data_IF_581389183677
#
_entry.id   IF_581389183677
#
_cell.length_a   1.000
_cell.length_b   1.000
_cell.length_c   1.000
_cell.angle_alpha   90.00
_cell.angle_beta   90.00
_cell.angle_gamma   90.00
#
_symmetry.space_group_name_H-M   'P 1'
#
loop_
_entity.id
_entity.type
_entity.pdbx_description
1 polymer ?
#
# COMPACT_ATOMS: atom_id res chain seq x y z
N UNK A 1 -0.91 -0.37 -34.13
CA UNK A 1 0.20 -1.39 -33.57
C UNK A 1 -0.55 -2.46 -33.27
N UNK A 2 -0.58 -3.16 -33.50
CA UNK A 2 -1.53 -5.01 -32.93
C UNK A 2 -1.31 -4.96 -31.54
N UNK A 3 -2.16 -5.63 -30.87
CA UNK A 3 -2.19 -6.06 -29.31
C UNK A 3 -1.12 -6.95 -29.37
N UNK A 4 -0.13 -6.90 -28.80
CA UNK A 4 0.65 -7.97 -27.95
C UNK A 4 -0.69 -8.70 -26.63
N UNK A 5 -0.61 -9.96 -27.03
CA UNK A 5 -1.36 -10.30 -25.90
C UNK A 5 -0.43 -10.56 -24.56
N UNK A 6 -1.30 -10.53 -23.48
CA UNK A 6 0.20 -10.45 -21.89
C UNK A 6 0.76 -12.04 -22.08
N UNK A 7 1.44 -12.15 -21.58
CA UNK A 7 1.97 -13.05 -20.81
C UNK A 7 1.47 -13.45 -19.73
N UNK A 8 0.48 -14.03 -19.48
CA UNK A 8 0.22 -14.42 -18.30
C UNK A 8 0.44 -16.04 -18.35
N UNK A 9 0.69 -16.57 -17.33
CA UNK A 9 1.02 -17.35 -16.36
C UNK A 9 0.50 -18.33 -15.15
N UNK A 10 -0.46 -19.34 -15.69
CA UNK A 10 -1.78 -19.97 -14.98
C UNK A 10 -1.43 -20.95 -14.04
N UNK A 11 -0.08 -21.46 -14.52
CA UNK A 11 0.03 -23.22 -13.91
C UNK A 11 1.09 -22.97 -12.33
N UNK A 12 1.12 -21.30 -12.58
CA UNK A 12 1.97 -21.62 -10.81
C UNK A 12 1.53 -20.22 -10.17
N UNK A 13 1.81 -19.75 -9.21
CA UNK A 13 1.43 -18.36 -8.91
C UNK A 13 2.81 -17.72 -9.23
N UNK A 14 2.50 -16.30 -9.82
CA UNK A 14 3.56 -15.39 -10.69
C UNK A 14 3.08 -14.12 -10.43
N UNK A 15 4.62 -13.29 -9.87
CA UNK A 15 4.30 -12.24 -9.92
C UNK A 15 4.09 -11.31 -11.04
N UNK A 16 3.64 -10.18 -10.30
CA UNK A 16 3.27 -9.08 -12.04
C UNK A 16 3.63 -7.90 -11.62
N UNK A 17 5.17 -6.86 -12.17
CA UNK A 17 4.89 -6.06 -11.83
C UNK A 17 3.92 -4.93 -12.79
N UNK A 18 3.41 -4.18 -12.34
CA UNK A 18 1.72 -3.26 -13.07
C UNK A 18 2.10 -2.16 -13.19
N UNK A 19 1.90 -1.31 -14.22
CA UNK A 19 1.77 0.15 -14.72
C UNK A 19 0.38 0.58 -15.25
N UNK A 20 0.08 1.43 -14.57
CA UNK A 20 -1.24 2.27 -15.31
C UNK A 20 -1.26 4.03 -15.66
N UNK A 21 -1.08 4.31 -16.34
CA UNK A 21 -0.95 6.11 -16.82
C UNK A 21 -2.56 6.29 -17.19
N UNK A 22 -2.71 7.50 -16.46
CA UNK A 22 -3.62 8.80 -16.59
C UNK A 22 -3.71 9.42 -18.19
N UNK A 23 -5.02 9.32 -19.02
CA UNK A 23 -5.25 10.12 -20.06
C UNK A 23 -5.33 11.05 -20.47
N UNK A 24 -5.04 12.06 -18.79
CA UNK A 24 -5.56 13.27 -18.27
C UNK A 24 -3.85 14.28 -18.49
N UNK A 25 -4.02 15.20 -18.73
CA UNK A 25 -2.78 16.24 -18.78
C UNK A 25 -2.73 16.53 -17.16
N UNK A 26 -1.26 16.57 -16.84
CA UNK A 26 -0.92 16.88 -15.46
C UNK A 26 -0.51 16.10 -14.35
N UNK A 27 -0.89 16.32 -13.06
CA UNK A 27 -1.39 15.26 -12.12
C UNK A 27 -2.48 15.23 -11.64
N UNK A 28 -3.57 14.39 -12.33
CA UNK A 28 -4.80 14.73 -11.49
C UNK A 28 -4.96 13.33 -10.83
N UNK A 29 -4.15 12.67 -10.23
CA UNK A 29 -3.94 11.84 -9.27
C UNK A 29 -3.28 13.08 -7.91
N UNK A 30 -4.38 13.46 -7.00
CA UNK A 30 -3.94 14.24 -6.06
C UNK A 30 -4.51 12.97 -4.52
N UNK A 31 -3.85 13.99 -3.50
CA UNK A 31 -3.75 13.34 -2.37
C UNK A 31 -5.29 12.28 -2.23
N UNK A 32 -6.25 13.08 -2.36
CA UNK A 32 -7.70 12.13 -2.40
C UNK A 32 -7.99 11.07 -3.50
N UNK A 33 -7.48 11.65 -4.87
CA UNK A 33 -7.55 10.82 -5.88
C UNK A 33 -6.84 9.15 -5.27
N UNK A 34 -5.71 9.29 -4.55
CA UNK A 34 -4.82 8.39 -4.52
C UNK A 34 -5.12 7.54 -3.12
N UNK A 35 -5.72 8.45 -2.58
CA UNK A 35 -6.36 7.28 -0.98
C UNK A 35 -7.69 6.86 -1.75
N UNK A 36 -8.63 7.65 -2.83
CA UNK A 36 -9.28 6.24 -2.86
C UNK A 36 -9.44 5.30 -4.25
N UNK A 37 -8.25 5.64 -4.86
CA UNK A 37 -7.60 4.57 -5.76
C UNK A 37 -7.27 3.43 -5.13
N UNK A 38 -6.24 3.68 -3.74
CA UNK A 38 -5.88 2.90 -2.64
C UNK A 38 -6.92 1.98 -2.04
N UNK A 39 -8.18 2.44 -1.40
CA UNK A 39 -9.22 1.92 -1.06
C UNK A 39 -9.67 1.00 -1.94
N UNK A 40 -9.72 1.32 -3.26
CA UNK A 40 -10.13 0.43 -3.97
C UNK A 40 -9.26 -0.80 -4.36
N UNK A 41 -8.08 -0.51 -4.32
CA UNK A 41 -7.20 -1.39 -4.52
C UNK A 41 -7.30 -2.06 -3.34
N UNK A 42 -7.19 -1.98 -2.17
CA UNK A 42 -7.03 -2.81 -1.41
C UNK A 42 -8.12 -4.08 -1.24
N UNK A 43 -9.61 -3.07 -0.93
CA UNK A 43 -11.11 -4.02 -0.71
C UNK A 43 -10.83 -4.88 -2.01
N UNK A 44 -10.34 -4.96 -3.15
CA UNK A 44 -10.18 -5.50 -4.51
C UNK A 44 -9.01 -6.73 -4.27
N UNK A 45 -8.18 -6.49 -3.52
CA UNK A 45 -7.10 -7.63 -2.77
C UNK A 45 -8.13 -8.39 -2.04
N UNK A 46 -8.78 -7.87 -0.92
CA UNK A 46 -9.50 -8.87 -0.26
C UNK A 46 -10.56 -9.79 -0.79
N UNK A 47 -10.69 -9.64 -2.45
CA UNK A 47 -11.74 -10.44 -3.61
C UNK A 47 -11.41 -11.04 -4.09
N UNK A 48 -10.40 -10.77 -4.68
CA UNK A 48 -9.30 -11.82 -5.83
C UNK A 48 -8.11 -12.61 -5.09
N UNK A 49 -8.16 -13.72 -5.83
CA UNK A 49 -6.71 -13.83 -5.03
C UNK A 49 -5.62 -13.79 -5.81
N UNK A 50 -4.85 -12.90 -5.00
CA UNK A 50 -3.98 -11.55 -5.53
C UNK A 50 -3.46 -11.27 -4.05
N UNK A 51 -2.13 -11.39 -3.84
CA UNK A 51 -1.01 -10.67 -2.82
C UNK A 51 -0.34 -9.38 -4.01
N UNK A 52 -0.58 -7.85 -2.54
CA UNK A 52 0.05 -6.92 -3.19
C UNK A 52 1.32 -7.28 -1.89
N UNK A 53 2.40 -6.75 -2.81
CA UNK A 53 4.01 -7.19 -2.26
C UNK A 53 3.91 -5.54 -2.28
N UNK A 54 4.10 -4.62 -2.92
CA UNK A 54 4.63 -3.42 -3.36
C UNK A 54 3.59 -2.49 -4.07
N UNK A 55 3.65 -1.13 -4.17
CA UNK A 55 3.29 -0.27 -4.59
C UNK A 55 3.41 1.61 -4.97
N UNK A 56 3.33 2.34 -5.86
CA UNK A 56 3.85 3.58 -5.83
C UNK A 56 2.92 4.06 -6.28
N UNK A 57 1.92 4.99 -6.14
CA UNK A 57 0.91 5.69 -6.86
C UNK A 57 1.41 7.32 -7.19
N UNK A 58 2.00 7.68 -8.44
CA UNK A 58 2.18 8.88 -8.48
C UNK A 58 1.42 9.88 -8.99
N UNK A 59 1.69 11.19 -9.26
CA UNK A 59 0.57 12.30 -10.21
C UNK A 59 -0.41 12.06 -11.07
N UNK A 60 0.42 10.76 -12.08
CA UNK A 60 -0.35 10.57 -13.62
C UNK A 60 0.01 9.38 -13.79
N UNK A 61 0.53 8.15 -13.02
CA UNK A 61 0.53 7.04 -13.12
C UNK A 61 0.92 6.35 -12.10
N UNK A 62 0.77 5.01 -11.74
CA UNK A 62 0.92 4.32 -10.72
C UNK A 62 1.42 2.56 -11.05
N UNK A 63 2.24 2.23 -10.07
CA UNK A 63 2.91 0.95 -10.22
C UNK A 63 2.00 0.10 -9.05
N UNK A 64 1.87 -1.23 -9.30
CA UNK A 64 2.17 -2.20 -8.66
C UNK A 64 2.07 -3.60 -8.90
N UNK A 65 3.05 -3.95 -7.49
CA UNK A 65 3.69 -5.68 -7.76
C UNK A 65 2.78 -6.43 -7.01
N UNK A 66 2.48 -7.42 -7.89
CA UNK A 66 1.19 -8.18 -6.79
C UNK A 66 1.82 -9.70 -7.95
N UNK A 67 1.07 -10.63 -6.60
CA UNK A 67 1.11 -12.16 -6.74
C UNK A 67 -0.13 -12.61 -6.93
N UNK A 68 -0.24 -12.88 -8.49
CA UNK A 68 -1.67 -13.84 -8.90
C UNK A 68 -1.26 -14.86 -8.32
N UNK A 69 -2.30 -15.55 -7.63
CA UNK A 69 -2.38 -17.06 -7.55
C UNK A 69 -3.50 -18.05 -8.60
N UNK A 70 -3.32 -19.22 -8.37
CA UNK A 70 -3.73 -19.97 -9.65
C UNK A 70 -5.51 -20.50 -9.19
N UNK A 71 -6.06 -21.04 -9.93
CA UNK A 71 -7.49 -21.67 -9.65
C UNK A 71 -7.26 -22.75 -8.56
N UNK A 72 -5.85 -23.52 -8.04
CA UNK A 72 -5.87 -24.23 -7.51
C UNK A 72 -6.14 -23.95 -5.74
N UNK A 73 -5.49 -22.12 -5.96
CA UNK A 73 -6.13 -21.49 -4.75
C UNK A 73 -7.61 -21.06 -4.42
N UNK A 74 -8.21 -20.90 -5.39
CA UNK A 74 -9.62 -20.78 -5.88
C UNK A 74 -10.68 -21.69 -5.26
N UNK A 75 -10.86 -21.96 -4.25
CA UNK A 75 -11.71 -23.44 -3.74
C UNK A 75 -12.70 -22.85 -3.41
N UNK A 76 -13.73 -23.45 -4.05
CA UNK A 76 -15.46 -22.88 -3.96
C UNK A 76 -16.04 -22.65 -2.82
N UNK A 77 -15.81 -22.84 -1.66
CA UNK A 77 -15.51 -22.54 -0.22
C UNK A 77 -14.78 -21.12 0.13
N UNK A 78 -13.38 -20.57 -0.64
CA UNK A 78 -12.80 -19.09 -0.56
C UNK A 78 -13.47 -18.50 -1.39
N UNK A 79 -14.28 -18.97 -2.31
CA UNK A 79 -14.88 -17.86 -3.57
C UNK A 79 -16.32 -17.73 -2.34
N UNK A 80 -16.94 -18.25 -2.54
CA UNK A 80 -18.11 -18.55 -1.90
C UNK A 80 -18.35 -16.84 -0.45
N UNK A 81 -17.41 -17.56 0.26
CA UNK A 81 -16.88 -16.61 1.55
C UNK A 81 -16.26 -15.50 0.46
N UNK A 82 -15.54 -15.22 0.02
CA UNK A 82 -15.15 -13.76 -0.79
C UNK A 82 -16.26 -12.82 -1.28
N UNK A 83 -17.07 -13.86 -2.03
CA UNK A 83 -18.42 -13.30 -2.63
C UNK A 83 -19.79 -12.79 -1.48
N UNK A 84 -20.10 -13.08 -0.36
CA UNK A 84 -21.01 -12.54 0.57
C UNK A 84 -20.04 -11.86 1.57
N UNK A 85 -18.65 -11.80 1.08
CA UNK A 85 -17.74 -10.51 2.08
C UNK A 85 -17.95 -9.23 1.17
N UNK A 86 -17.90 -9.40 0.22
CA UNK A 86 -18.07 -8.39 -0.80
C UNK A 86 -19.35 -8.12 -1.31
N UNK A 87 -20.36 -9.18 -1.55
CA UNK A 87 -21.75 -7.97 -2.07
C UNK A 87 -22.56 -8.33 -0.75
N UNK A 88 -23.01 -8.87 0.21
CA UNK A 88 -23.51 -9.41 1.63
C UNK A 88 -24.05 -10.43 2.01
N UNK A 89 -24.12 -11.21 3.44
CA UNK A 89 -24.17 -12.37 3.66
C UNK A 89 -25.09 -13.05 3.01
N UNK A 90 -26.21 -12.21 2.98
CA UNK A 90 -27.47 -12.92 2.47
C UNK A 90 -27.49 -13.34 0.76
N UNK A 91 -26.41 -12.86 0.10
CA UNK A 91 -26.40 -12.71 -1.38
C UNK A 91 -26.48 -14.19 -1.68
N UNK A 92 -27.04 -15.03 -2.26
CA UNK A 92 -26.66 -16.38 -2.78
C UNK A 92 -25.80 -16.48 -4.12
N UNK A 93 -24.99 -17.61 -4.25
CA UNK A 93 -24.32 -17.57 -5.66
C UNK A 93 -24.58 -18.91 -5.94
N UNK A 94 -24.72 -19.13 -7.21
CA UNK A 94 -24.82 -20.13 -7.76
C UNK A 94 -24.12 -21.35 -8.46
N UNK A 95 -24.46 -22.63 -8.31
CA UNK A 95 -22.58 -23.13 -8.76
C UNK A 95 -22.39 -23.01 -9.65
N UNK A 96 -22.86 -22.51 -11.16
CA UNK A 96 -22.11 -21.99 -12.19
C UNK A 96 -21.43 -20.72 -12.41
N UNK A 97 -21.88 -19.83 -11.30
CA UNK A 97 -21.30 -18.40 -11.09
C UNK A 97 -20.14 -19.02 -10.34
N UNK A 98 -20.08 -19.64 -9.58
CA UNK A 98 -18.78 -19.88 -8.63
C UNK A 98 -17.60 -20.24 -9.81
N UNK A 99 -17.74 -21.84 -10.81
CA UNK A 99 -17.02 -21.70 -11.87
C UNK A 99 -16.57 -20.21 -12.62
N UNK A 100 -17.04 -19.25 -12.50
CA UNK A 100 -17.16 -17.77 -13.54
C UNK A 100 -16.21 -17.21 -12.58
N UNK A 101 -16.58 -17.07 -11.54
CA UNK A 101 -15.65 -16.21 -10.47
C UNK A 101 -14.25 -16.95 -10.29
N UNK A 102 -14.39 -18.19 -10.29
CA UNK A 102 -12.89 -19.34 -10.04
C UNK A 102 -12.20 -18.38 -11.17
N UNK A 103 -12.30 -18.61 -12.48
CA UNK A 103 -11.79 -18.25 -13.57
C UNK A 103 -11.23 -16.55 -13.44
N UNK A 104 -11.87 -15.85 -13.05
CA UNK A 104 -12.09 -14.68 -12.96
C UNK A 104 -11.26 -13.44 -12.09
N UNK A 105 -11.59 -14.40 -10.83
CA UNK A 105 -10.54 -13.98 -9.25
C UNK A 105 -9.32 -14.43 -9.38
N UNK A 106 -9.12 -15.04 -10.41
CA UNK A 106 -7.27 -15.51 -10.78
C UNK A 106 -6.59 -14.47 -12.15
N UNK A 107 -7.50 -13.71 -12.31
CA UNK A 107 -7.03 -13.11 -13.41
C UNK A 107 -7.00 -11.55 -12.86
N UNK A 108 -5.02 -11.54 -13.73
CA UNK A 108 -4.72 -10.21 -13.55
C UNK A 108 -5.44 -9.27 -14.47
N UNK A 109 -6.12 -9.25 -15.44
CA UNK A 109 -6.50 -8.44 -16.87
C UNK A 109 -8.11 -7.94 -15.58
N UNK A 110 -8.59 -9.06 -15.10
CA UNK A 110 -10.28 -8.57 -14.49
C UNK A 110 -9.76 -7.70 -13.59
N UNK A 111 -8.65 -8.15 -12.71
CA UNK A 111 -8.21 -7.29 -11.50
C UNK A 111 -7.84 -5.83 -11.66
N UNK A 112 -7.28 -5.81 -12.42
CA UNK A 112 -6.63 -4.18 -13.27
C UNK A 112 -7.99 -3.52 -13.90
N UNK A 113 -9.22 -4.36 -14.88
CA UNK A 113 -10.42 -3.76 -15.15
C UNK A 113 -10.97 -3.13 -13.82
N UNK A 114 -10.97 -4.15 -12.92
CA UNK A 114 -12.20 -3.66 -12.27
C UNK A 114 -11.30 -2.39 -11.02
N UNK A 115 -10.05 -2.32 -11.13
CA UNK A 115 -9.87 -0.82 -10.18
C UNK A 115 -9.86 0.12 -11.25
N UNK A 116 -9.37 0.03 -12.61
CA UNK A 116 -9.54 0.87 -13.27
C UNK A 116 -10.84 1.50 -13.43
N UNK A 117 -11.88 0.38 -13.68
CA UNK A 117 -13.06 0.98 -13.75
C UNK A 117 -13.62 1.68 -12.73
N UNK A 118 -13.59 1.14 -11.38
CA UNK A 118 -14.11 1.40 -10.05
C UNK A 118 -13.50 3.18 -10.19
N UNK A 119 -12.33 3.41 -9.91
CA UNK A 119 -11.65 4.57 -10.27
C UNK A 119 -12.19 5.50 -11.15
N UNK A 120 -12.43 5.29 -12.71
CA UNK A 120 -12.88 5.66 -13.38
C UNK A 120 -14.24 6.75 -13.20
N UNK A 121 -15.09 5.81 -12.46
CA UNK A 121 -16.48 5.94 -11.64
C UNK A 121 -16.86 7.20 -11.18
N UNK A 122 -15.28 6.81 -10.02
CA UNK A 122 -15.53 7.77 -8.76
C UNK A 122 -14.49 8.86 -9.10
N UNK A 123 -13.70 8.89 -10.06
CA UNK A 123 -13.45 10.31 -10.42
C UNK A 123 -14.32 11.06 -11.62
N UNK A 124 -15.06 10.06 -12.49
CA UNK A 124 -16.25 11.12 -13.30
C UNK A 124 -16.95 11.77 -12.23
N UNK A 125 -17.76 10.80 -11.65
CA UNK A 125 -18.40 11.24 -10.57
C UNK A 125 -18.52 12.79 -9.72
N UNK A 126 -16.79 12.65 -9.12
CA UNK A 126 -16.09 13.94 -8.36
C UNK A 126 -16.41 15.08 -9.04
N UNK A 127 -16.20 14.71 -10.12
CA UNK A 127 -15.61 15.87 -11.27
C UNK A 127 -16.83 16.11 -11.87
N UNK A 128 -17.99 15.82 -11.85
CA UNK A 128 -18.88 16.29 -12.74
C UNK A 128 -18.53 15.97 -14.69
N UNK A 129 -18.12 14.78 -14.57
CA UNK A 129 -17.09 14.64 -16.32
C UNK A 129 -17.72 13.05 -16.66
N UNK A 130 -17.19 13.25 -18.01
CA UNK A 130 -17.76 11.91 -18.93
C UNK A 130 -16.58 11.24 -19.14
N UNK A 131 -16.23 10.05 -20.11
CA UNK A 131 -15.12 9.73 -20.59
C UNK A 131 -14.41 8.99 -19.96
N UNK A 132 -13.11 8.97 -20.38
CA UNK A 132 -11.98 8.39 -20.36
C UNK A 132 -10.74 8.88 -18.99
N UNK A 133 -10.35 8.19 -18.01
CA UNK A 133 -9.15 8.61 -16.91
C UNK A 133 -7.71 7.95 -17.05
N UNK A 134 -7.81 6.59 -17.43
CA UNK A 134 -6.46 6.54 -18.26
C UNK A 134 -6.32 6.42 -19.41
N UNK A 135 -5.24 6.10 -19.71
CA UNK A 135 -4.92 6.11 -20.73
C UNK A 135 -5.09 4.69 -21.41
N UNK A 136 -3.88 4.17 -22.16
CA UNK A 136 -3.59 2.64 -22.87
C UNK A 136 -4.21 1.65 -21.61
N UNK A 137 -4.00 0.60 -22.47
CA UNK A 137 -4.05 -0.53 -21.64
C UNK A 137 -3.48 -0.78 -20.51
N UNK A 138 -2.99 -1.13 -19.15
CA UNK A 138 -2.03 -1.38 -18.33
C UNK A 138 -0.82 -2.46 -18.89
N UNK A 139 0.67 -2.60 -18.63
CA UNK A 139 1.65 -2.44 -18.76
C UNK A 139 1.97 -3.51 -17.36
N UNK A 140 2.38 -4.86 -18.24
CA UNK A 140 2.79 -5.86 -17.15
C UNK A 140 4.00 -6.77 -17.29
N UNK A 141 4.69 -6.94 -16.16
CA UNK A 141 6.08 -7.49 -16.77
C UNK A 141 6.52 -9.02 -15.62
N UNK A 142 6.50 -9.75 -16.10
CA UNK A 142 6.56 -11.26 -15.02
C UNK A 142 8.08 -10.92 -14.37
N UNK A 143 7.89 -10.81 -13.03
CA UNK A 143 9.12 -10.90 -12.22
C UNK A 143 9.19 -12.46 -11.47
N UNK A 144 10.90 -12.77 -11.40
CA UNK A 144 11.52 -13.82 -10.40
C UNK A 144 11.33 -13.56 -9.27
N UNK A 145 11.09 -14.15 -8.69
CA UNK A 145 11.07 -14.36 -6.85
C UNK A 145 12.74 -14.04 -6.62
N UNK A 146 12.79 -13.95 -4.70
CA UNK A 146 14.33 -12.96 -4.62
C UNK A 146 14.95 -12.03 -4.78
N UNK A 147 16.23 -11.98 -5.46
CA UNK A 147 16.71 -10.81 -5.98
C UNK A 147 15.91 -10.05 -7.11
N UNK A 148 15.18 -10.52 -7.85
CA UNK A 148 14.74 -9.35 -8.94
C UNK A 148 13.81 -8.78 -8.61
N UNK A 149 12.80 -9.50 -7.50
CA UNK A 149 11.44 -9.12 -6.63
C UNK A 149 12.13 -7.57 -6.01
N UNK A 150 13.03 -7.92 -4.60
CA UNK A 150 13.26 -6.96 -4.08
C UNK A 150 14.04 -5.38 -4.62
N UNK A 151 14.78 -5.90 -5.93
CA UNK A 151 15.40 -4.71 -6.91
C UNK A 151 14.00 -3.72 -7.22
N UNK A 152 13.32 -5.04 -7.70
CA UNK A 152 11.81 -3.99 -8.18
C UNK A 152 10.90 -3.00 -7.27
N UNK A 153 11.17 -3.92 -6.05
CA UNK A 153 10.25 -3.33 -5.04
C UNK A 153 11.10 -2.00 -4.53
N UNK A 154 11.95 -1.97 -4.36
CA UNK A 154 13.11 -0.50 -4.00
C UNK A 154 13.09 0.16 -5.40
N UNK A 155 13.00 -0.28 -6.28
CA UNK A 155 12.53 0.79 -7.52
C UNK A 155 11.69 1.47 -7.79
N UNK A 156 10.60 0.95 -7.01
CA UNK A 156 9.33 1.30 -7.17
C UNK A 156 8.60 2.05 -5.68
N UNK A 157 9.51 2.14 -4.79
CA UNK A 157 9.34 3.05 -3.38
C UNK A 157 10.55 3.90 -3.55
N UNK A 158 11.40 4.17 -4.15
CA UNK A 158 12.33 4.99 -4.83
C UNK A 158 11.38 6.00 -6.13
N UNK A 159 10.45 5.77 -6.24
CA UNK A 159 10.23 6.85 -7.36
C UNK A 159 9.77 8.05 -7.07
N UNK A 160 8.82 8.34 -5.32
CA UNK A 160 8.80 9.85 -5.22
C UNK A 160 9.90 10.27 -4.66
N UNK A 161 11.32 9.63 -4.23
CA UNK A 161 12.85 10.75 -4.01
C UNK A 161 13.49 10.85 -5.66
N UNK A 162 13.05 9.81 -7.02
CA UNK A 162 13.75 10.01 -8.08
C UNK A 162 13.22 11.59 -8.68
N UNK A 163 11.87 11.34 -8.55
CA UNK A 163 10.92 12.83 -8.71
C UNK A 163 11.30 13.56 -7.89
N UNK A 164 11.49 13.43 -6.74
CA UNK A 164 12.27 15.17 -6.16
C UNK A 164 10.78 15.57 -5.13
N UNK A 165 9.89 14.40 -4.57
CA UNK A 165 8.60 14.82 -4.19
C UNK A 165 9.26 14.74 -2.63
N UNK A 166 9.85 14.15 -2.55
CA UNK A 166 10.27 13.85 -0.79
C UNK A 166 12.23 13.12 -0.46
N UNK A 167 12.19 13.95 0.16
CA UNK A 167 13.63 13.45 0.72
C UNK A 167 13.90 11.75 1.58
N UNK A 168 12.98 11.10 1.42
CA UNK A 168 13.17 9.98 2.56
C UNK A 168 12.09 9.23 1.95
N UNK A 169 12.37 7.80 1.48
CA UNK A 169 11.00 7.05 0.61
C UNK A 169 9.83 6.99 1.52
N UNK A 170 10.29 6.59 2.83
CA UNK A 170 8.88 6.39 4.13
C UNK A 170 8.52 7.91 4.51
N UNK A 171 8.84 8.80 3.80
CA UNK A 171 7.76 10.30 3.73
C UNK A 171 6.97 10.81 2.29
N UNK A 172 7.00 9.67 1.56
CA UNK A 172 5.56 9.56 0.75
C UNK A 172 4.64 8.22 0.93
N UNK A 173 3.62 8.58 1.36
CA UNK A 173 2.88 7.80 2.25
C UNK A 173 1.93 6.58 1.08
N UNK A 174 2.31 7.21 -0.18
CA UNK A 174 1.63 6.27 -0.91
C UNK A 174 2.11 5.40 -2.18
N UNK A 175 3.56 4.92 -1.30
CA UNK A 175 4.01 3.85 -1.69
C UNK A 175 4.38 2.92 -0.45
N UNK A 176 4.39 1.62 -0.62
CA UNK A 176 4.85 0.42 0.12
C UNK A 176 5.83 0.55 1.19
N UNK A 177 6.60 1.28 1.35
CA UNK A 177 7.40 1.34 2.48
C UNK A 177 6.82 2.63 3.34
N UNK A 178 6.47 3.60 2.65
CA UNK A 178 5.55 4.65 3.40
C UNK A 178 4.30 3.99 3.99
N UNK A 179 3.46 3.04 3.53
CA UNK A 179 2.41 2.21 3.94
C UNK A 179 3.26 1.71 5.19
N UNK A 180 3.79 1.07 4.82
CA UNK A 180 4.71 0.44 6.15
C UNK A 180 4.98 0.63 7.46
N UNK A 181 5.91 1.48 7.18
CA UNK A 181 5.95 2.60 8.10
C UNK A 181 5.24 3.29 9.30
N UNK A 182 3.76 4.23 8.20
CA UNK A 182 3.52 4.51 8.78
C UNK A 182 1.90 3.79 9.35
N UNK A 183 1.68 2.89 8.88
CA UNK A 183 0.53 1.88 9.26
C UNK A 183 1.21 0.33 9.67
N UNK A 184 2.14 0.12 10.12
CA UNK A 184 2.87 -0.96 10.27
C UNK A 184 1.90 -2.45 9.57
N UNK A 185 1.27 -1.94 8.76
CA UNK A 185 1.11 -3.29 8.21
C UNK A 185 -0.61 -3.87 8.63
N UNK A 186 -1.00 -3.02 9.59
CA UNK A 186 -2.33 -3.60 10.37
C UNK A 186 -3.49 -4.09 9.84
N UNK A 187 -3.77 -3.83 8.86
CA UNK A 187 -4.91 -4.11 8.05
C UNK A 187 -4.49 -5.58 6.73
N UNK A 188 -2.90 -5.64 6.96
CA UNK A 188 -2.64 -6.99 6.45
C UNK A 188 -2.78 -6.96 4.66
N UNK A 189 -2.22 -5.50 3.97
CA UNK A 189 -2.60 -5.57 2.83
C UNK A 189 -1.28 -5.59 1.93
N UNK A 190 -0.22 -5.45 2.74
CA UNK A 190 0.85 -5.63 1.56
C UNK A 190 1.60 -7.17 2.62
N UNK A 191 1.76 -8.18 1.70
CA UNK A 191 1.99 -9.55 1.82
C UNK A 191 3.79 -8.85 2.13
N UNK A 192 4.37 -9.68 3.33
CA UNK A 192 5.78 -9.04 3.53
C UNK A 192 7.02 -10.33 2.70
N UNK A 193 6.48 -11.29 2.12
CA UNK A 193 7.44 -11.68 1.32
C UNK A 193 7.73 -11.20 0.05
N UNK A 194 8.55 -10.32 0.39
CA UNK A 194 9.25 -9.17 -0.35
C UNK A 194 10.59 -9.92 -1.02
N UNK A 195 10.77 -11.09 -1.22
CA UNK A 195 12.00 -11.76 -1.86
C UNK A 195 12.45 -11.85 -0.53
N UNK A 196 12.63 -11.80 0.52
CA UNK A 196 13.51 -11.80 1.21
C UNK A 196 13.73 -13.56 2.61
N UNK A 197 12.81 -14.04 1.96
CA UNK A 197 12.42 -15.61 2.81
C UNK A 197 14.25 -16.12 2.17
N UNK A 198 14.83 -15.83 1.18
CA UNK A 198 15.91 -16.26 0.57
C UNK A 198 16.92 -15.86 1.42
N UNK A 199 17.03 -14.68 2.77
CA UNK A 199 17.75 -14.37 3.45
C UNK A 199 17.56 -15.44 5.02
N UNK A 200 16.69 -16.02 4.93
CA UNK A 200 16.44 -16.58 5.89
C UNK A 200 15.44 -15.97 7.18
N UNK A 201 14.55 -14.74 6.92
CA UNK A 201 14.44 -13.64 7.17
C UNK A 201 12.77 -13.82 7.50
N UNK A 202 12.23 -14.54 8.53
CA UNK A 202 10.84 -14.56 9.03
C UNK A 202 10.10 -13.41 9.85
N UNK A 203 10.60 -12.93 10.86
CA UNK A 203 10.29 -11.72 11.49
C UNK A 203 10.08 -10.54 10.98
N UNK A 204 8.48 -10.14 10.69
CA UNK A 204 8.13 -9.29 10.03
C UNK A 204 8.18 -7.72 10.09
N UNK A 205 9.30 -7.72 11.37
CA UNK A 205 9.78 -6.08 11.83
C UNK A 205 11.01 -6.27 11.20
N UNK A 206 11.93 -7.13 11.06
CA UNK A 206 13.38 -7.67 10.35
C UNK A 206 13.15 -7.54 9.13
N UNK A 207 12.34 -8.29 8.58
CA UNK A 207 11.46 -7.87 6.89
C UNK A 207 11.71 -6.72 6.53
N UNK A 208 10.96 -5.90 7.24
CA UNK A 208 10.98 -4.31 6.99
C UNK A 208 12.47 -3.78 7.16
N UNK A 209 12.75 -4.01 8.31
CA UNK A 209 14.02 -2.87 8.46
C UNK A 209 15.05 -3.70 7.58
N UNK A 210 15.42 -4.52 7.11
CA UNK A 210 16.19 -5.10 5.93
C UNK A 210 15.92 -4.57 4.88
N UNK A 211 14.86 -4.30 4.82
CA UNK A 211 13.86 -4.12 3.14
C UNK A 211 13.99 -1.95 3.09
N UNK A 212 13.98 -1.31 4.25
CA UNK A 212 14.38 -0.17 4.05
C UNK A 212 15.61 -0.03 4.36
N UNK A 213 16.65 -1.13 4.62
CA UNK A 213 18.31 -0.76 4.72
C UNK A 213 18.46 -0.91 3.07
N UNK A 214 18.06 -1.75 2.58
CA UNK A 214 18.02 -2.38 1.03
C UNK A 214 17.72 -0.96 -0.21
N UNK A 215 16.75 -0.39 0.12
CA UNK A 215 16.05 0.93 -0.35
C UNK A 215 16.85 1.78 -0.10
N UNK A 216 17.50 1.73 0.95
CA UNK A 216 18.14 3.37 0.97
C UNK A 216 19.40 3.02 0.57
N UNK A 217 20.30 1.98 0.57
CA UNK A 217 21.98 1.37 0.03
C UNK A 217 21.30 1.45 -1.90
N UNK A 218 20.42 1.16 -2.45
CA UNK A 218 19.72 1.17 -3.70
C UNK A 218 20.19 2.60 -4.40
N UNK A 219 19.01 3.44 -2.97
CA UNK A 219 19.00 4.73 -3.58
C UNK A 219 19.97 5.72 -3.45
N UNK A 220 21.11 5.58 -2.80
CA UNK A 220 22.49 6.29 -2.79
C UNK A 220 23.13 5.93 -4.13
N UNK A 221 23.05 4.91 -4.94
CA UNK A 221 23.82 4.40 -6.23
C UNK A 221 23.24 5.39 -7.43
N UNK A 222 24.28 5.49 -8.56
CA UNK A 222 24.53 6.45 -9.44
C UNK A 222 23.65 5.20 -10.55
N UNK A 223 22.25 5.91 -11.05
CA UNK A 223 21.29 5.06 -12.06
C UNK A 223 21.54 5.45 -13.15
N UNK A 224 22.10 7.23 -13.09
CA UNK A 224 21.99 7.66 -13.91
C UNK A 224 20.49 8.71 -14.50
N UNK A 225 19.46 8.46 -13.57
CA UNK A 225 18.31 8.49 -13.92
C UNK A 225 17.78 9.42 -12.84
N UNK A 226 17.38 10.48 -12.90
CA UNK A 226 16.48 11.33 -11.62
C UNK A 226 17.30 11.45 -10.12
N UNK A 227 16.63 12.22 -9.26
CA UNK A 227 17.48 12.38 -8.23
C UNK A 227 17.47 10.83 -7.20
N UNK A 228 18.70 11.06 -7.01
CA UNK A 228 19.49 10.19 -5.77
C UNK A 228 18.98 10.47 -4.18
N UNK A 229 19.41 9.56 -3.51
CA UNK A 229 18.87 9.56 -1.97
C UNK A 229 19.94 10.34 -1.58
N UNK A 230 20.15 11.81 -0.93
CA UNK A 230 21.38 12.63 -0.31
C UNK A 230 21.95 11.49 0.65
N UNK A 231 23.34 11.60 0.34
CA UNK A 231 24.38 10.54 1.07
C UNK A 231 24.23 10.99 2.24
N UNK A 232 24.57 12.23 2.74
CA UNK A 232 24.36 12.17 4.42
C UNK A 232 22.77 11.73 5.02
N UNK A 233 22.12 11.64 4.51
CA UNK A 233 20.40 11.18 4.78
C UNK A 233 21.20 9.33 5.32
N UNK A 234 21.76 8.91 4.34
CA UNK A 234 22.12 7.52 4.19
C UNK A 234 23.07 7.13 5.04
N UNK A 235 24.24 7.85 5.07
CA UNK A 235 24.74 7.84 6.98
C UNK A 235 23.84 8.01 7.63
N UNK A 236 23.30 8.62 7.84
CA UNK A 236 22.65 8.74 9.49
C UNK A 236 21.72 7.96 9.43
N UNK A 237 21.23 7.02 8.59
CA UNK A 237 20.30 6.15 8.43
C UNK A 237 21.30 4.83 8.68
N UNK A 238 22.56 4.79 8.48
CA UNK A 238 23.57 3.78 8.22
C UNK A 238 24.02 3.85 9.97
N UNK A 239 24.37 4.93 10.39
CA UNK A 239 24.46 4.63 12.11
C UNK A 239 23.18 4.32 12.94
N UNK A 240 21.89 4.20 12.31
CA UNK A 240 20.83 4.25 13.43
C UNK A 240 20.51 2.21 12.93
N UNK A 241 21.07 1.58 12.17
CA UNK A 241 21.33 0.31 11.53
C UNK A 241 20.06 0.18 11.18
N UNK A 242 19.26 1.57 10.30
CA UNK A 242 17.99 1.21 9.69
C UNK A 242 16.50 1.11 10.49
N UNK A 243 17.00 1.02 11.87
CA UNK A 243 15.71 1.45 12.78
C UNK A 243 15.04 2.31 12.78
N UNK A 244 13.77 2.50 13.03
CA UNK A 244 13.01 3.62 13.12
C UNK A 244 12.73 3.76 14.67
N UNK A 245 12.95 4.80 15.20
CA UNK A 245 12.75 5.23 16.37
C UNK A 245 11.50 5.46 16.94
N UNK A 246 10.61 5.19 17.73
CA UNK A 246 9.70 5.92 18.30
C UNK A 246 8.84 6.72 17.73
N UNK A 247 9.58 7.84 17.96
CA UNK A 247 9.48 9.24 17.47
C UNK A 247 9.48 9.73 15.75
N UNK A 248 10.40 8.93 15.32
CA UNK A 248 10.90 8.51 13.77
C UNK A 248 8.78 8.36 13.37
N UNK A 249 8.43 7.44 14.14
CA UNK A 249 7.25 6.29 13.22
C UNK A 249 6.04 7.36 14.04
N UNK A 250 5.92 8.06 14.96
CA UNK A 250 4.78 9.35 15.18
C UNK A 250 5.14 10.39 14.48
N UNK A 251 6.28 10.60 13.85
CA UNK A 251 6.45 11.98 12.99
C UNK A 251 5.71 11.44 11.43
N UNK A 252 5.86 10.12 11.09
CA UNK A 252 5.35 9.63 9.97
C UNK A 252 3.52 9.39 9.81
N UNK A 253 3.32 9.05 11.42
CA UNK A 253 1.75 9.00 11.46
C UNK A 253 0.92 10.60 11.46
N UNK A 254 2.31 11.53 12.24
CA UNK A 254 1.20 12.85 12.59
C UNK A 254 1.39 13.69 11.37
N UNK A 255 2.29 13.49 10.69
CA UNK A 255 2.51 14.29 9.41
C UNK A 255 1.51 14.33 8.56
N UNK A 256 0.62 13.28 8.25
CA UNK A 256 -0.15 13.23 7.72
C UNK A 256 -1.47 13.48 8.97
N UNK A 257 -2.31 14.41 9.60
CA UNK A 257 -2.84 15.03 10.74
C UNK A 257 -4.40 14.21 10.45
N UNK A 258 -4.48 13.16 9.78
CA UNK A 258 -6.15 12.67 9.36
C UNK A 258 -6.40 11.66 11.00
N UNK A 259 -5.42 10.82 11.33
CA UNK A 259 -5.19 9.66 11.96
C UNK A 259 -5.26 9.95 13.94
N UNK A 260 -4.76 11.27 14.15
CA UNK A 260 -4.43 11.45 15.79
C UNK A 260 -5.42 11.69 16.44
N UNK A 261 -6.57 12.45 15.37
CA UNK A 261 -8.06 12.68 16.14
C UNK A 261 -7.59 14.11 17.72
N UNK A 262 -6.63 13.96 18.51
CA UNK A 262 -6.28 14.57 19.46
C UNK A 262 -4.38 14.88 19.58
N UNK A 263 -4.00 15.59 20.25
CA UNK A 263 -2.16 14.84 20.35
C UNK A 263 -2.34 16.82 21.62
N UNK A 264 -1.66 16.59 22.43
CA UNK A 264 -0.84 17.57 23.05
C UNK A 264 -0.71 17.19 24.41
N UNK A 265 -0.26 17.86 25.75
CA UNK A 265 -0.16 17.25 27.04
C UNK A 265 -1.55 16.29 27.96
N UNK A 266 -1.21 15.37 28.34
CA UNK A 266 -2.11 14.91 29.16
C UNK A 266 -3.53 15.48 29.39
N UNK A 267 -3.28 16.85 30.11
CA UNK A 267 -4.37 17.69 30.57
C UNK A 267 -5.08 18.34 29.05
N UNK A 268 -4.38 18.65 28.00
CA UNK A 268 -5.26 18.79 26.94
C UNK A 268 -6.14 17.89 26.25
N UNK A 269 -4.91 16.84 26.38
CA UNK A 269 -6.03 15.75 25.35
C UNK A 269 -6.99 15.21 26.68
N UNK A 270 -7.02 15.06 27.59
CA UNK A 270 -7.87 15.13 28.67
C UNK A 270 -9.14 16.48 28.09
N UNK A 271 -9.08 17.15 28.30
CA UNK A 271 -9.89 18.21 28.05
C UNK A 271 -10.60 18.08 26.75
N UNK A 272 -10.15 18.11 25.40
CA UNK A 272 -10.91 18.17 24.99
C UNK A 272 -11.15 16.83 24.56
N UNK A 273 -10.82 15.37 25.13
CA UNK A 273 -11.78 14.57 24.85
C UNK A 273 -13.33 14.48 25.78
N UNK A 274 -13.23 15.29 26.82
CA UNK A 274 -13.71 15.47 27.54
C UNK A 274 -15.53 16.13 27.12
N UNK A 275 -14.81 17.33 26.26
CA UNK A 275 -15.77 18.24 25.19
C UNK A 275 -16.19 17.00 24.09
N UNK A 276 -15.64 16.06 23.33
CA UNK A 276 -15.94 15.14 22.17
C UNK A 276 -16.33 13.95 22.84
N UNK A 277 -16.49 13.32 23.69
CA UNK A 277 -16.69 12.00 24.03
C UNK A 277 -17.95 11.72 23.43
N UNK A 278 -19.24 12.54 23.90
CA UNK A 278 -20.78 12.52 23.09
C UNK A 278 -20.44 12.33 21.77
N UNK A 279 -20.09 12.41 21.28
CA UNK A 279 -19.98 12.18 19.54
C UNK A 279 -19.20 10.85 19.19
N UNK A 280 -18.24 10.24 20.35
CA UNK A 280 -17.53 9.16 20.12
C UNK A 280 -18.21 7.62 20.22
N UNK A 281 -19.20 7.70 20.35
CA UNK A 281 -20.14 6.34 20.99
C UNK A 281 -19.01 5.41 21.99
N UNK A 282 -18.08 6.00 22.52
CA UNK A 282 -17.65 5.07 23.01
C UNK A 282 -17.65 4.53 24.72
N UNK A 283 -17.59 3.28 24.96
CA UNK A 283 -18.71 2.87 26.12
C UNK A 283 -17.26 1.89 27.08
N UNK A 284 -16.39 2.37 26.60
CA UNK A 284 -15.30 2.49 27.37
C UNK A 284 -14.00 3.00 28.19
N UNK A 285 -13.56 2.98 29.47
CA UNK A 285 -12.78 3.44 30.24
C UNK A 285 -11.17 4.17 29.46
N UNK A 286 -11.36 5.66 30.17
CA UNK A 286 -9.90 5.96 29.78
C UNK A 286 -8.67 5.42 29.07
N UNK A 287 -8.35 5.39 28.30
CA UNK A 287 -7.21 5.17 28.07
C UNK A 287 -5.85 5.94 27.19
N UNK A 288 -5.47 6.97 27.75
CA UNK A 288 -4.38 8.02 27.15
C UNK A 288 -3.38 6.76 26.74
N UNK A 289 -2.33 7.52 26.02
CA UNK A 289 -1.08 6.61 25.84
C UNK A 289 -0.33 7.55 25.31
N UNK A 290 1.17 7.61 26.05
CA UNK A 290 2.06 8.36 25.95
C UNK A 290 3.34 8.25 24.60
N UNK A 291 3.28 8.75 24.17
CA UNK A 291 4.15 8.93 22.59
C UNK A 291 5.26 8.50 23.19
N UNK A 292 6.00 7.38 22.86
CA UNK A 292 7.32 6.74 22.92
C UNK A 292 8.41 7.79 22.40
N UNK A 293 9.65 8.41 23.22
CA UNK A 293 10.54 8.96 22.22
C UNK A 293 9.97 10.96 22.71
N UNK A 294 9.08 10.87 22.83
CA UNK A 294 8.71 12.43 23.37
C UNK A 294 8.33 13.09 24.55
N UNK A 295 8.96 13.01 25.50
CA UNK A 295 8.47 13.68 26.86
C UNK A 295 6.89 14.04 27.06
N UNK A 296 6.25 14.41 28.00
CA UNK A 296 5.30 15.29 27.60
C UNK A 296 4.22 15.30 26.85
N UNK A 297 4.07 14.24 25.93
CA UNK A 297 3.05 13.94 24.50
C UNK A 297 2.20 13.12 24.73
N UNK A 298 0.85 13.26 24.46
CA UNK A 298 0.01 12.11 24.64
C UNK A 298 -0.68 12.27 23.54
N UNK A 299 -1.64 10.86 23.13
CA UNK A 299 -2.60 10.67 21.69
C UNK A 299 -3.81 9.24 22.42
N UNK A 300 -5.27 10.45 21.78
CA UNK A 300 -6.30 9.60 22.03
C UNK A 300 -6.40 8.07 21.52
N UNK A 301 -5.66 7.66 20.62
CA UNK A 301 -5.56 6.36 20.28
C UNK A 301 -4.20 5.58 20.21
N UNK A 302 -4.49 4.43 20.51
CA UNK A 302 -3.12 3.70 20.50
C UNK A 302 -1.83 3.82 19.13
N UNK A 303 -1.60 4.87 19.19
CA UNK A 303 -0.35 4.60 18.31
C UNK A 303 0.59 3.87 18.55
N UNK A 304 0.17 2.18 18.61
CA UNK A 304 0.97 1.36 18.71
C UNK A 304 2.47 1.67 17.91
N UNK A 305 3.77 1.51 17.96
CA UNK A 305 4.61 0.94 17.34
C UNK A 305 4.52 -0.36 17.23
N UNK A 306 4.52 -1.04 16.10
CA UNK A 306 4.71 -2.39 16.19
C UNK A 306 5.77 -2.56 15.86
N UNK A 307 7.08 -2.30 16.39
CA UNK A 307 8.39 -2.28 16.52
C UNK A 307 8.32 -1.68 17.93
N UNK A 308 8.49 -3.08 18.41
CA UNK A 308 9.18 -3.76 19.90
C UNK A 308 10.02 -5.37 19.58
#
# INVERSE_FOLDING_TARGET
>A
MGRIARFVRDDRPTIYHVMSRTALDGFPLQDIEKDRLMAIVARLCKFYFVDLLGFCLMGNHFHLVVRMHTEEAATDAEIVKRFKKQFGKDVEIMPHQVQDYRRRLVNLGAFMKDIKQGFTRYFNKRRNRKGFFWGDRFKSVIVQEGASLVNLLAYVDLNPVRAGLVQKPEDYRWSGLGYLVQRGNRDGLLDLDLGLKEWNELEPKEIVRKYRQFVYETGAMDTGKGKQLNPEIVKRERKKGYKLSRADVFRHRCRYFTDSGIIGSKEFVSEVFDGVKHLLDSKNERRFMPVGGMDGVYSMKRLAAVIS
#
